data_IF_658831510036
#
_entry.id   IF_658831510036
#
_cell.length_a   1.000
_cell.length_b   1.000
_cell.length_c   1.000
_cell.angle_alpha   90.00
_cell.angle_beta   90.00
_cell.angle_gamma   90.00
#
_symmetry.space_group_name_H-M   'P 1'
#
loop_
_entity.id
_entity.type
_entity.pdbx_description
1 polymer ?
#
# COMPACT_ATOMS: atom_id res chain seq x y z
N UNK A 1 -13.18 12.16 6.21
CA UNK A 1 -12.59 11.65 4.57
C UNK A 1 -12.87 10.16 4.51
N UNK A 2 -13.70 10.09 3.04
CA UNK A 2 -14.27 8.68 3.01
C UNK A 2 -12.76 7.92 2.27
N UNK A 3 -12.28 7.00 2.60
CA UNK A 3 -10.78 6.23 2.24
C UNK A 3 -10.80 5.43 2.03
N UNK A 4 -10.35 4.71 0.99
CA UNK A 4 -9.20 3.64 0.44
C UNK A 4 -8.19 3.61 -0.25
N UNK A 5 -6.83 3.05 1.23
CA UNK A 5 -5.59 3.34 1.08
C UNK A 5 -5.15 1.93 0.92
N UNK A 6 -5.25 1.08 0.11
CA UNK A 6 -4.95 -0.62 -0.69
C UNK A 6 -5.23 -0.46 -1.47
N UNK A 7 -4.69 -0.37 -2.70
CA UNK A 7 -5.75 -0.20 -4.33
C UNK A 7 -4.13 -0.54 -5.09
N UNK A 8 -3.78 -1.45 -5.81
CA UNK A 8 -3.18 -1.68 -6.83
C UNK A 8 -3.57 -1.17 -8.04
N UNK A 9 -2.34 -0.86 -8.75
CA UNK A 9 -2.77 -0.68 -10.00
C UNK A 9 -2.27 -2.29 -11.05
N UNK A 10 -2.42 -1.38 -12.42
CA UNK A 10 -1.73 -1.96 -13.51
C UNK A 10 -0.08 -2.03 -13.58
N UNK A 11 0.59 -1.93 -12.78
CA UNK A 11 2.14 -1.90 -12.43
C UNK A 11 2.21 -3.41 -11.13
N UNK A 12 1.07 -3.51 -10.34
CA UNK A 12 1.03 -4.74 -9.77
C UNK A 12 0.97 -5.78 -11.08
N UNK A 13 1.26 -7.42 -10.41
CA UNK A 13 1.32 -8.40 -11.06
C UNK A 13 0.16 -8.67 -11.93
N UNK A 14 -0.29 -8.99 -10.53
CA UNK A 14 -1.85 -9.21 -10.33
C UNK A 14 -3.66 -8.19 -10.62
N UNK A 15 -2.41 -6.49 -10.84
CA UNK A 15 -3.65 -6.14 -10.60
C UNK A 15 -4.64 -5.90 -12.36
N UNK A 16 -5.38 -6.14 -12.69
CA UNK A 16 -5.97 -5.60 -14.36
C UNK A 16 -5.63 -4.61 -15.08
N UNK A 17 -5.33 -4.91 -16.12
CA UNK A 17 -4.72 -3.66 -17.16
C UNK A 17 -5.34 -2.52 -17.27
N UNK A 18 -6.51 -2.60 -16.87
CA UNK A 18 -7.73 -1.47 -16.67
C UNK A 18 -7.78 -0.43 -15.05
N UNK A 19 -6.88 -1.22 -14.14
CA UNK A 19 -6.20 -0.43 -13.06
C UNK A 19 -5.50 0.58 -13.32
N UNK A 20 -5.81 1.55 -14.24
CA UNK A 20 -4.89 2.79 -14.64
C UNK A 20 -5.19 4.00 -13.48
N UNK A 21 -4.36 4.60 -13.42
CA UNK A 21 -4.40 6.47 -12.90
C UNK A 21 -6.07 7.18 -12.97
N UNK A 22 -6.42 7.10 -13.91
CA UNK A 22 -7.40 7.42 -14.62
C UNK A 22 -8.62 7.28 -13.54
N UNK A 23 -8.75 5.74 -14.16
CA UNK A 23 -9.93 4.86 -13.85
C UNK A 23 -9.87 4.64 -12.61
N UNK A 24 -8.67 4.62 -11.70
CA UNK A 24 -9.03 4.06 -10.05
C UNK A 24 -9.03 5.43 -10.26
N UNK A 25 -8.53 7.03 -9.89
CA UNK A 25 -9.15 7.73 -9.64
C UNK A 25 -10.76 8.27 -9.38
N UNK A 26 -11.35 7.86 -10.81
CA UNK A 26 -12.71 8.17 -11.19
C UNK A 26 -13.76 6.95 -10.91
N UNK A 27 -13.35 5.98 -10.51
CA UNK A 27 -13.79 5.24 -10.09
C UNK A 27 -13.91 5.20 -8.01
N UNK A 28 -13.21 6.06 -8.03
CA UNK A 28 -13.21 6.08 -6.57
C UNK A 28 -14.21 7.15 -6.04
N UNK A 29 -14.20 8.09 -7.01
CA UNK A 29 -14.91 9.10 -6.87
C UNK A 29 -16.82 8.58 -7.45
N UNK A 30 -16.96 7.69 -7.87
CA UNK A 30 -17.99 7.20 -8.39
C UNK A 30 -18.06 6.47 -7.11
N UNK A 31 -17.20 5.93 -6.11
CA UNK A 31 -17.67 4.61 -5.16
C UNK A 31 -17.54 5.84 -3.85
N UNK A 32 -17.87 7.51 -4.22
CA UNK A 32 -17.43 8.54 -3.03
C UNK A 32 -16.39 8.55 -2.37
N UNK A 33 -15.46 7.89 -2.61
CA UNK A 33 -14.37 8.06 -2.07
C UNK A 33 -13.55 9.63 -1.97
N UNK A 34 -13.24 10.05 -0.86
CA UNK A 34 -12.30 11.23 -0.65
C UNK A 34 -10.65 11.25 -0.74
N UNK A 35 -10.46 10.33 -0.31
CA UNK A 35 -8.72 10.37 0.49
C UNK A 35 -8.52 8.67 -0.90
N UNK A 36 -7.28 8.42 -1.24
CA UNK A 36 -6.61 7.24 -1.89
C UNK A 36 -5.01 6.83 -2.02
N UNK A 37 -5.24 5.87 -1.83
CA UNK A 37 -3.92 5.92 -1.80
C UNK A 37 -3.41 4.38 -2.83
N UNK A 38 -2.54 4.20 -3.93
CA UNK A 38 -2.07 3.12 -4.69
C UNK A 38 -1.02 2.48 -3.85
N UNK A 39 -0.98 1.16 -3.46
CA UNK A 39 0.01 0.51 -3.26
C UNK A 39 0.32 -0.74 -3.65
N UNK A 40 1.55 -0.48 -4.83
CA UNK A 40 1.51 -1.64 -5.85
C UNK A 40 2.93 -2.58 -5.63
N UNK A 41 2.66 -3.41 -5.82
CA UNK A 41 3.70 -4.63 -5.30
C UNK A 41 5.25 -3.91 -5.46
N UNK A 42 5.94 -3.65 -4.29
CA UNK A 42 7.49 -3.47 -4.64
C UNK A 42 8.12 -2.58 -5.43
N UNK A 43 7.05 -1.81 -6.00
CA UNK A 43 7.44 -0.56 -6.74
C UNK A 43 6.77 0.78 -6.30
N UNK A 44 7.29 1.84 -6.30
CA UNK A 44 6.61 2.80 -6.44
C UNK A 44 6.74 3.87 -7.74
N UNK A 45 6.85 3.25 -8.84
CA UNK A 45 7.28 3.81 -10.30
C UNK A 45 5.74 4.43 -10.57
N UNK A 46 4.37 4.30 -10.35
CA UNK A 46 3.33 4.71 -10.88
C UNK A 46 3.12 5.56 -9.88
N UNK A 47 3.40 5.78 -8.81
CA UNK A 47 2.72 7.03 -7.48
C UNK A 47 3.09 8.37 -8.12
N UNK A 48 3.83 8.98 -8.75
CA UNK A 48 3.89 10.79 -9.27
C UNK A 48 2.48 10.50 -10.59
N UNK A 49 2.42 9.66 -11.70
CA UNK A 49 1.17 9.22 -12.31
C UNK A 49 -0.05 9.41 -11.61
N UNK A 50 -0.35 8.26 -10.65
CA UNK A 50 -1.35 8.41 -9.73
C UNK A 50 -1.68 9.82 -8.85
N UNK A 51 -0.84 10.67 -8.10
CA UNK A 51 -0.82 11.76 -7.76
C UNK A 51 -1.39 12.92 -8.58
N UNK A 52 -0.42 12.84 -9.77
CA UNK A 52 -1.09 14.22 -10.95
C UNK A 52 -2.64 13.43 -11.21
N UNK A 53 -3.33 12.61 -11.71
CA UNK A 53 -3.85 12.00 -12.02
C UNK A 53 -5.15 12.34 -10.66
N UNK A 54 -4.83 12.12 -9.41
CA UNK A 54 -5.96 12.59 -8.03
C UNK A 54 -6.02 14.32 -7.61
N UNK A 55 -4.84 14.96 -8.35
CA UNK A 55 -4.84 16.37 -8.18
C UNK A 55 -5.96 16.72 -9.50
N UNK A 56 -5.37 16.49 -10.97
CA UNK A 56 -6.64 16.79 -11.64
C UNK A 56 -8.47 16.83 -11.23
N UNK A 57 -8.45 15.68 -10.46
CA UNK A 57 -10.03 15.35 -10.25
C UNK A 57 -10.25 15.58 -8.86
N UNK A 58 -9.33 15.90 -8.00
CA UNK A 58 -9.88 16.71 -7.14
C UNK A 58 -10.02 15.92 -5.93
N UNK A 59 -8.90 14.33 -5.68
CA UNK A 59 -9.21 13.80 -4.64
C UNK A 59 -7.98 13.45 -4.40
N UNK A 60 -7.83 13.58 -2.83
CA UNK A 60 -6.60 13.76 -1.78
C UNK A 60 -6.12 12.24 -2.53
N UNK A 61 -4.80 12.25 -1.59
CA UNK A 61 -3.80 11.19 -2.30
C UNK A 61 -2.63 11.11 -1.45
N UNK A 62 -2.46 10.10 -0.43
CA UNK A 62 -1.11 9.10 -0.17
C UNK A 62 -0.38 8.58 -1.07
N UNK A 63 0.94 8.96 -1.30
CA UNK A 63 1.58 8.19 -2.04
C UNK A 63 1.80 6.32 -1.06
N UNK A 64 1.79 5.68 -2.08
CA UNK A 64 1.46 4.15 -1.38
C UNK A 64 2.46 3.16 -2.24
N UNK A 65 3.21 1.77 -0.99
CA UNK A 65 3.49 1.10 -1.92
C UNK A 65 3.15 -0.24 -0.91
N UNK A 66 2.87 -1.52 -1.43
CA UNK A 66 2.83 -2.45 -0.51
C UNK A 66 4.07 -3.63 -0.41
N UNK A 67 4.94 -3.93 0.38
CA UNK A 67 6.19 -4.46 0.14
C UNK A 67 6.11 -6.29 0.49
N UNK A 68 6.40 -6.95 -0.07
CA UNK A 68 6.56 -8.68 0.26
C UNK A 68 8.10 -8.70 0.95
N UNK A 69 8.40 -8.75 2.03
CA UNK A 69 9.15 -8.57 2.47
C UNK A 69 10.10 -10.17 2.38
N UNK A 70 11.17 -10.12 3.06
CA UNK A 70 12.23 -11.40 2.53
C UNK A 70 11.05 -12.96 3.44
N UNK A 71 10.26 -12.70 4.55
CA UNK A 71 9.62 -13.05 5.42
C UNK A 71 8.33 -13.64 4.71
N UNK A 72 7.95 -13.38 3.60
CA UNK A 72 6.86 -13.02 2.83
C UNK A 72 5.97 -12.16 3.44
N UNK A 73 6.23 -11.37 4.75
CA UNK A 73 4.85 -10.59 4.94
C UNK A 73 5.09 -9.47 4.42
N UNK A 74 3.48 -9.18 4.30
CA UNK A 74 3.22 -7.79 3.22
C UNK A 74 3.12 -6.30 4.51
N UNK A 75 3.67 -5.26 3.68
CA UNK A 75 3.58 -4.61 5.42
C UNK A 75 3.43 -2.77 3.81
N UNK A 76 2.85 -1.49 4.33
CA UNK A 76 2.22 -0.69 3.47
C UNK A 76 3.26 0.41 3.90
N UNK A 77 3.84 0.93 3.20
CA UNK A 77 4.43 2.09 2.90
C UNK A 77 3.69 3.83 2.49
N UNK A 78 3.18 4.31 3.47
CA UNK A 78 2.59 5.73 2.93
C UNK A 78 3.56 6.88 2.99
N UNK A 79 3.41 7.50 2.34
CA UNK A 79 4.64 8.97 2.02
C UNK A 79 3.39 10.08 1.96
N UNK A 80 4.00 11.47 2.24
CA UNK A 80 2.92 12.47 2.53
C UNK A 80 3.33 13.42 1.18
N UNK A 81 4.69 13.08 0.45
CA UNK A 81 5.69 13.78 -0.57
C UNK A 81 6.19 13.08 -1.68
N UNK A 82 6.53 13.60 -2.79
CA UNK A 82 7.12 13.07 -3.86
C UNK A 82 8.46 12.48 -3.61
N UNK A 83 9.01 13.60 -2.83
CA UNK A 83 10.50 13.59 -2.46
C UNK A 83 10.88 12.37 -1.45
N UNK A 84 10.09 12.27 -0.56
CA UNK A 84 10.07 11.27 0.63
C UNK A 84 10.11 9.79 -0.41
N UNK A 85 9.00 9.48 -1.33
CA UNK A 85 8.98 8.46 -2.37
C UNK A 85 10.43 8.27 -2.96
N UNK A 86 11.00 9.54 -3.55
CA UNK A 86 12.26 9.33 -4.61
C UNK A 86 12.79 8.78 -3.89
N UNK A 87 13.43 9.28 -2.53
CA UNK A 87 14.13 8.50 -1.63
C UNK A 87 14.38 7.24 -1.43
N UNK A 88 12.94 6.78 -1.14
CA UNK A 88 12.67 5.65 -0.48
C UNK A 88 12.73 4.43 -1.77
N UNK A 89 12.70 5.29 -3.34
CA UNK A 89 12.47 4.30 -4.49
C UNK A 89 13.90 4.06 -4.82
N UNK A 90 14.95 4.82 -4.45
CA UNK A 90 16.63 4.45 -4.54
C UNK A 90 17.08 3.07 -3.88
N UNK A 91 16.73 3.43 -2.33
CA UNK A 91 16.85 2.20 -1.91
C UNK A 91 16.01 0.67 -2.47
N UNK A 92 14.61 0.82 -2.13
CA UNK A 92 13.76 -0.15 -2.80
C UNK A 92 14.63 -0.94 -3.69
N UNK A 93 14.81 -0.60 -5.08
CA UNK A 93 15.37 -0.99 -6.20
C UNK A 93 16.27 -2.03 -5.88
N UNK A 94 17.78 -1.13 -4.83
CA UNK A 94 18.68 -2.51 -4.36
C UNK A 94 18.63 -3.36 -4.34
N UNK A 95 17.13 -3.83 -3.23
CA UNK A 95 16.65 -4.69 -2.74
C UNK A 95 15.72 -5.61 -3.40
N UNK A 96 15.05 -5.20 -4.84
CA UNK A 96 14.31 -6.12 -5.32
C UNK A 96 14.94 -7.54 -5.88
N UNK A 97 13.76 -8.57 -6.03
CA UNK A 97 14.45 -9.76 -7.34
C UNK A 97 14.85 -8.98 -8.82
N UNK A 98 15.45 -9.52 -9.67
CA UNK A 98 15.65 -9.26 -10.39
C UNK A 98 15.13 -9.98 -11.63
N UNK A 99 15.07 -11.14 -11.31
CA UNK A 99 13.92 -12.52 -12.29
C UNK A 99 13.37 -11.44 -13.02
N UNK A 100 13.33 -11.76 -14.13
CA UNK A 100 12.51 -11.16 -14.97
C UNK A 100 10.83 -11.82 -15.33
N UNK A 101 9.91 -10.89 -15.16
CA UNK A 101 8.53 -10.84 -15.05
C UNK A 101 7.96 -12.18 -16.20
N UNK A 102 7.22 -13.18 -15.95
CA UNK A 102 6.26 -13.59 -16.77
C UNK A 102 4.88 -13.36 -17.11
N UNK A 103 5.22 -12.52 -17.88
CA UNK A 103 3.71 -11.97 -18.59
C UNK A 103 2.64 -12.95 -18.82
N UNK A 104 2.69 -14.05 -19.10
CA UNK A 104 1.69 -15.26 -19.74
C UNK A 104 1.18 -15.42 -18.55
N UNK A 105 1.94 -15.54 -17.45
CA UNK A 105 1.62 -15.98 -15.77
C UNK A 105 1.09 -14.55 -15.00
N UNK A 106 1.47 -13.79 -15.27
CA UNK A 106 1.06 -12.75 -13.74
C UNK A 106 1.24 -11.03 -14.35
N UNK A 107 0.55 -11.27 -15.57
CA UNK A 107 0.07 -9.91 -16.26
C UNK A 107 1.13 -8.77 -16.55
N UNK A 108 0.97 -7.45 -17.00
CA UNK A 108 1.96 -6.94 -17.71
C UNK A 108 2.64 -6.05 -16.98
N UNK A 109 2.45 -5.24 -15.57
CA UNK A 109 2.92 -4.75 -15.00
C UNK A 109 3.46 -2.96 -15.62
N UNK A 110 2.37 -2.72 -16.02
CA UNK A 110 2.46 -0.96 -16.90
C UNK A 110 3.07 -0.12 -16.16
N UNK A 111 3.81 0.53 -16.69
CA UNK A 111 4.58 2.02 -16.07
C UNK A 111 3.22 2.89 -17.03
N UNK A 112 2.43 3.65 -16.64
CA UNK A 112 1.59 4.37 -16.85
C UNK A 112 1.93 6.00 -16.45
N UNK A 113 1.55 7.02 -17.26
CA UNK A 113 1.76 7.90 -17.16
C UNK A 113 -0.07 8.77 -16.19
N UNK A 114 0.02 9.83 -16.49
CA UNK A 114 -1.82 10.66 -15.65
C UNK A 114 -2.64 10.33 -16.85
N UNK A 115 -2.29 9.97 -17.79
CA UNK A 115 -3.14 10.34 -18.99
C UNK A 115 -3.63 8.66 -19.51
N UNK A 116 -3.13 7.76 -18.55
CA UNK A 116 -3.15 6.41 -18.74
C UNK A 116 -2.58 6.02 -20.16
N UNK A 117 -1.62 6.73 -20.35
CA UNK A 117 -0.85 5.79 -21.42
C UNK A 117 0.37 5.14 -21.09
N UNK A 118 0.63 3.90 -21.85
CA UNK A 118 1.57 2.90 -21.41
C UNK A 118 2.83 3.52 -21.96
N UNK A 119 3.81 3.60 -20.96
CA UNK A 119 5.41 4.73 -21.12
C UNK A 119 6.28 3.30 -21.24
N UNK A 120 5.50 1.85 -20.92
CA UNK A 120 6.67 1.03 -20.48
C UNK A 120 6.21 -0.45 -19.84
N UNK A 121 7.14 -1.01 -19.30
CA UNK A 121 6.74 -2.34 -18.45
C UNK A 121 7.95 -2.70 -17.59
N UNK A 122 7.37 -3.15 -16.40
CA UNK A 122 8.57 -3.03 -15.67
C UNK A 122 9.00 -4.46 -15.51
N UNK A 123 10.30 -4.81 -16.19
CA UNK A 123 10.96 -6.06 -16.40
C UNK A 123 11.11 -7.09 -15.43
N UNK A 124 11.35 -6.34 -13.77
CA UNK A 124 11.43 -7.20 -13.52
C UNK A 124 10.12 -7.96 -12.60
N UNK A 125 9.75 -9.32 -11.98
CA UNK A 125 8.47 -9.53 -11.09
C UNK A 125 8.78 -9.23 -9.96
N UNK A 126 7.43 -8.45 -9.84
CA UNK A 126 7.47 -7.60 -9.14
C UNK A 126 6.50 -8.02 -7.88
N UNK A 127 5.68 -9.55 -8.07
CA UNK A 127 5.20 -10.55 -6.87
C UNK A 127 5.99 -11.60 -6.04
N UNK A 128 7.63 -11.05 -6.55
CA UNK A 128 8.68 -11.79 -5.66
C UNK A 128 9.07 -11.14 -4.42
N UNK A 129 9.50 -11.83 -3.32
CA UNK A 129 10.08 -11.71 -1.87
C UNK A 129 11.35 -10.53 -2.79
N UNK A 130 10.99 -9.13 -1.75
CA UNK A 130 12.18 -8.36 -1.53
C UNK A 130 13.57 -9.19 -0.54
N UNK A 131 14.75 -8.90 -1.42
CA UNK A 131 15.97 -9.47 -0.49
C UNK A 131 16.59 -8.34 0.90
N UNK A 132 14.96 -8.21 1.20
CA UNK A 132 15.26 -7.12 2.67
C UNK A 132 13.97 -7.99 3.53
N UNK A 133 14.55 -7.77 4.67
CA UNK A 133 13.64 -8.17 6.15
C UNK A 133 12.22 -7.39 6.45
N UNK A 134 11.91 -7.97 7.04
CA UNK A 134 10.49 -6.58 7.31
C UNK A 134 11.04 -5.63 8.19
N UNK A 135 12.46 -5.81 9.38
CA UNK A 135 12.71 -5.00 10.08
C UNK A 135 13.21 -3.95 8.94
N UNK A 136 14.11 -4.45 8.30
CA UNK A 136 14.60 -3.68 7.37
C UNK A 136 14.04 -2.76 6.24
N UNK A 137 12.83 -2.87 5.80
CA UNK A 137 11.57 -2.57 5.35
C UNK A 137 11.23 -1.53 6.23
N UNK A 138 10.74 -1.92 7.59
CA UNK A 138 9.97 -0.88 8.31
C UNK A 138 11.27 0.19 8.35
N UNK A 139 12.38 0.39 8.72
CA UNK A 139 13.22 1.08 8.67
C UNK A 139 13.48 1.95 7.65
N UNK A 140 13.27 1.51 6.28
CA UNK A 140 13.62 1.92 5.16
C UNK A 140 12.29 2.73 4.82
N UNK A 141 11.30 2.63 5.00
CA UNK A 141 10.54 3.46 4.71
C UNK A 141 10.20 4.70 6.11
N UNK A 142 10.04 4.58 7.53
CA UNK A 142 10.54 5.30 8.42
C UNK A 142 11.53 6.48 7.92
N UNK A 143 12.83 6.50 7.40
CA UNK A 143 14.00 7.02 7.03
C UNK A 143 13.61 7.92 5.47
N UNK A 144 12.53 7.73 5.29
CA UNK A 144 12.34 8.56 4.07
C UNK A 144 10.68 9.04 4.49
N UNK A 145 10.76 9.12 6.18
CA UNK A 145 9.58 9.92 6.68
C UNK A 145 8.21 9.31 6.49
N UNK A 146 8.42 7.94 6.36
CA UNK A 146 6.63 7.37 6.26
C UNK A 146 6.25 6.74 6.81
N UNK A 147 4.87 6.58 7.04
CA UNK A 147 4.39 5.61 7.72
C UNK A 147 4.08 4.39 7.05
N UNK A 148 4.04 2.74 8.62
CA UNK A 148 4.31 1.67 8.12
C UNK A 148 2.81 1.11 8.46
N UNK A 149 2.30 0.60 8.12
CA UNK A 149 1.09 0.01 8.49
C UNK A 149 1.08 -1.44 7.99
N UNK A 150 1.17 -2.51 8.99
CA UNK A 150 0.77 -3.89 8.91
C UNK A 150 0.04 -4.28 7.71
N UNK A 151 0.05 -4.73 6.56
CA UNK A 151 -0.89 -5.41 5.55
C UNK A 151 -1.78 -6.68 6.20
N UNK A 152 -3.01 -6.40 5.96
CA UNK A 152 -4.12 -7.54 6.06
C UNK A 152 -3.83 -8.57 7.26
N UNK A 153 -3.22 -8.09 8.44
CA UNK A 153 -2.77 -8.62 9.67
C UNK A 153 -2.88 -10.34 9.73
N UNK A 154 -4.46 -10.53 9.69
CA UNK A 154 -4.20 -11.85 9.90
C UNK A 154 -5.43 -12.70 8.92
N UNK A 155 -4.66 -11.98 7.43
CA UNK A 155 -4.98 -13.25 6.06
C UNK A 155 -3.95 -14.54 6.23
N UNK A 156 -4.50 -15.17 5.41
CA UNK A 156 -3.77 -16.67 5.72
C UNK A 156 -2.80 -16.82 4.38
N UNK A 157 -2.48 -15.50 3.73
CA UNK A 157 -1.33 -15.30 2.89
C UNK A 157 -0.73 -13.64 3.10
N UNK A 158 0.31 -14.26 2.93
CA UNK A 158 1.59 -13.25 3.20
C UNK A 158 0.88 -11.90 4.66
N UNK A 159 -0.32 -12.18 5.85
CA UNK A 159 -0.41 -11.65 7.03
C UNK A 159 0.64 -11.92 7.61
N UNK A 160 1.44 -10.98 8.59
CA UNK A 160 2.09 -11.24 10.03
C UNK A 160 1.60 -12.33 10.50
N UNK A 161 0.67 -12.59 11.00
CA UNK A 161 -0.02 -13.54 12.22
C UNK A 161 0.46 -14.75 11.33
N UNK A 162 0.31 -14.83 9.79
CA UNK A 162 0.52 -16.36 9.33
C UNK A 162 1.94 -16.30 8.93
N UNK A 163 2.83 -15.91 8.75
CA UNK A 163 4.20 -15.63 8.68
C UNK A 163 5.25 -16.03 10.11
N UNK A 164 4.38 -15.72 10.55
CA UNK A 164 5.39 -15.06 12.15
C UNK A 164 4.71 -15.86 13.37
N UNK A 165 3.65 -16.38 13.37
CA UNK A 165 2.70 -16.45 14.65
C UNK A 165 2.50 -15.23 15.96
N UNK A 166 3.18 -14.49 15.24
CA UNK A 166 3.44 -12.93 16.37
C UNK A 166 2.98 -11.76 15.96
N UNK A 167 3.00 -10.52 16.18
CA UNK A 167 3.18 -9.36 15.73
C UNK A 167 4.54 -9.01 16.65
N UNK A 168 5.63 -8.78 16.04
CA UNK A 168 6.72 -8.36 17.38
C UNK A 168 6.35 -6.64 18.04
N UNK A 169 6.95 -6.70 19.11
CA UNK A 169 6.41 -5.49 19.73
C UNK A 169 7.28 -4.50 19.53
N UNK A 170 8.96 -4.61 19.01
CA UNK A 170 9.34 -3.72 19.34
C UNK A 170 9.74 -3.24 17.82
N UNK A 171 8.79 -3.42 16.96
CA UNK A 171 8.81 -3.26 15.18
C UNK A 171 8.24 -1.69 15.04
N UNK A 172 8.97 -0.77 14.84
CA UNK A 172 8.23 0.77 14.63
C UNK A 172 7.56 0.82 13.66
N UNK A 173 5.92 0.37 13.59
CA UNK A 173 4.66 0.02 12.75
C UNK A 173 3.76 1.41 13.18
N UNK A 174 2.83 2.22 12.29
CA UNK A 174 2.19 3.31 13.04
C UNK A 174 0.31 2.74 12.97
N UNK A 175 0.82 1.74 11.60
CA UNK A 175 -0.81 1.30 11.83
C UNK A 175 -1.20 -0.57 11.58
N UNK A 176 -2.28 -0.73 11.92
CA UNK A 176 -3.54 -1.98 11.60
C UNK A 176 -4.30 -2.07 10.73
N UNK A 177 -3.49 -2.72 9.69
CA UNK A 177 -4.86 -3.19 8.62
C UNK A 177 -5.14 -4.22 8.97
N UNK A 178 -6.95 -4.60 9.19
CA UNK A 178 -7.53 -5.61 9.06
C UNK A 178 -8.66 -5.95 7.63
N UNK A 179 -8.85 -7.12 7.69
CA UNK A 179 -10.16 -6.99 6.52
C UNK A 179 -11.39 -7.54 6.99
N UNK A 180 -11.61 -7.66 8.27
CA UNK A 180 -12.90 -7.20 8.60
C UNK A 180 -12.88 -7.08 10.30
N UNK A 181 -14.39 -5.99 10.28
CA UNK A 181 -13.77 -4.98 11.88
C UNK A 181 -14.19 -5.84 13.26
N UNK A 182 -14.96 -7.13 13.08
CA UNK A 182 -14.34 -7.83 14.50
C UNK A 182 -13.24 -8.76 14.68
N UNK A 183 -12.05 -8.51 13.83
CA UNK A 183 -11.09 -8.89 14.08
C UNK A 183 -10.37 -7.63 14.61
N UNK A 184 -10.39 -6.35 14.86
CA UNK A 184 -10.02 -5.28 15.49
C UNK A 184 -10.20 -6.32 17.25
N UNK A 185 -11.40 -6.57 17.56
CA UNK A 185 -11.85 -6.88 18.83
C UNK A 185 -10.91 -8.32 19.31
N UNK A 186 -10.48 -8.93 18.11
CA UNK A 186 -9.79 -10.09 18.86
C UNK A 186 -8.67 -9.97 18.57
N UNK A 187 -7.80 -8.89 17.91
CA UNK A 187 -6.57 -8.64 18.14
C UNK A 187 -6.04 -7.52 19.00
N UNK A 188 -6.96 -6.81 19.82
CA UNK A 188 -7.00 -5.80 20.93
C UNK A 188 -6.94 -7.21 22.45
N UNK A 189 -7.72 -8.09 22.09
CA UNK A 189 -7.62 -9.15 23.20
C UNK A 189 -6.26 -10.02 23.69
N UNK A 190 -5.77 -10.52 21.83
CA UNK A 190 -4.60 -10.64 21.69
C UNK A 190 -3.71 -10.26 22.03
N UNK A 191 -3.45 -9.19 21.63
CA UNK A 191 -2.33 -8.10 21.98
C UNK A 191 -2.66 -6.50 22.23
N UNK A 192 -3.14 -6.47 23.78
CA UNK A 192 -3.79 -5.37 24.20
C UNK A 192 -3.00 -3.94 24.05
N UNK A 193 -1.57 -3.99 23.72
CA UNK A 193 -0.45 -3.31 23.49
C UNK A 193 -0.86 -2.24 22.00
N UNK A 194 -1.78 -3.10 21.24
CA UNK A 194 -2.10 -2.27 19.98
C UNK A 194 -3.32 -1.29 20.21
N UNK A 195 -3.67 -0.79 21.39
CA UNK A 195 -4.88 0.06 21.42
C UNK A 195 -4.74 1.40 21.02
N UNK A 196 -3.08 1.81 21.02
CA UNK A 196 -3.06 3.07 20.52
C UNK A 196 -2.27 3.31 18.53
N UNK A 197 -2.99 2.46 18.24
CA UNK A 197 -2.42 2.26 16.65
C UNK A 197 -3.74 2.81 16.33
N UNK A 198 -3.44 3.23 14.79
CA UNK A 198 -4.34 3.41 14.02
C UNK A 198 -4.93 2.02 13.27
N UNK A 199 -6.33 1.47 13.19
CA UNK A 199 -6.43 0.58 12.52
C UNK A 199 -7.43 0.70 11.14
N UNK A 200 -6.76 0.25 10.07
CA UNK A 200 -7.49 0.47 8.42
C UNK A 200 -8.28 -0.63 8.57
N UNK A 201 -9.28 -0.79 7.37
CA UNK A 201 -9.96 -1.25 6.55
C UNK A 201 -10.04 -1.16 4.95
N UNK A 202 -9.03 -1.83 4.37
CA UNK A 202 -9.18 -1.07 2.88
C UNK A 202 -9.59 -2.62 2.05
N UNK A 203 -9.39 -1.96 0.74
CA UNK A 203 -10.25 -3.24 0.06
C UNK A 203 -9.02 -4.27 -0.69
N UNK A 204 -7.70 -3.80 -0.33
CA UNK A 204 -7.09 -4.61 -1.48
C UNK A 204 -7.50 -5.20 -2.86
N UNK A 205 -8.20 -3.76 -3.44
CA UNK A 205 -8.30 -4.14 -4.57
C UNK A 205 -7.37 -4.17 -5.98
N UNK A 206 -8.10 -4.77 -6.41
CA UNK A 206 -6.65 -5.39 -7.56
C UNK A 206 -7.60 -5.29 -9.17
N UNK A 207 -8.66 -4.49 -9.15
CA UNK A 207 -9.85 -4.69 -10.32
C UNK A 207 -10.98 -3.66 -9.87
N UNK A 208 -10.69 -2.80 -10.87
CA UNK A 208 -11.84 -1.83 -10.09
C UNK A 208 -13.16 -1.41 -9.61
N UNK A 209 -13.73 -2.92 -9.92
CA UNK A 209 -14.86 -3.18 -9.23
C UNK A 209 -14.66 -3.48 -7.83
N UNK A 210 -13.58 -3.74 -7.19
CA UNK A 210 -12.89 -4.27 -5.89
C UNK A 210 -12.85 -3.42 -4.75
N UNK A 211 -12.71 -2.19 -5.39
CA UNK A 211 -12.54 -0.66 -4.69
C UNK A 211 -13.48 -0.25 -3.69
N UNK A 212 -13.40 -0.18 -2.71
CA UNK A 212 -14.49 -0.13 -1.73
C UNK A 212 -15.12 1.33 -2.30
N UNK A 213 -16.67 1.29 -1.69
CA UNK A 213 -17.61 2.46 -1.85
C UNK A 213 -17.16 2.99 -0.55
N UNK A 214 -17.69 4.06 -0.22
CA UNK A 214 -18.12 5.31 0.96
C UNK A 214 -18.36 4.44 2.27
N UNK A 215 -18.15 4.99 3.44
CA UNK A 215 -18.09 3.83 4.78
C UNK A 215 -17.10 3.88 5.22
N UNK A 216 -15.77 3.73 5.33
CA UNK A 216 -14.43 3.70 6.03
C UNK A 216 -14.24 5.17 6.10
N UNK A 217 -14.03 6.15 7.41
CA UNK A 217 -13.98 7.56 7.21
C UNK A 217 -12.81 7.75 8.40
N UNK A 218 -12.23 8.68 8.11
CA UNK A 218 -11.02 9.34 9.25
C UNK A 218 -11.38 10.62 9.14
N UNK A 219 -11.24 11.27 10.36
CA UNK A 219 -11.12 12.60 10.27
C UNK A 219 -10.41 13.18 10.36
N UNK A 220 -9.58 14.85 10.37
CA UNK A 220 -8.22 15.27 9.54
C UNK A 220 -7.62 15.09 10.86
N UNK A 221 -8.55 15.31 12.00
CA UNK A 221 -7.53 15.10 13.55
C UNK A 221 -6.90 13.67 13.63
N UNK A 222 -7.96 12.93 13.17
CA UNK A 222 -6.94 10.94 13.18
C UNK A 222 -5.83 10.91 11.92
N UNK A 223 -6.28 11.69 10.44
CA UNK A 223 -4.79 11.54 9.49
C UNK A 223 -3.92 12.52 10.21
N UNK A 224 -4.13 13.95 10.80
CA UNK A 224 -2.81 14.66 11.12
C UNK A 224 -2.59 13.68 12.60
N UNK A 225 -3.03 12.75 13.18
CA UNK A 225 -2.46 12.23 14.63
C UNK A 225 -1.90 10.74 13.91
N UNK A 226 -1.91 9.98 12.79
CA UNK A 226 -1.22 9.22 12.17
C UNK A 226 -0.31 9.67 11.66
N UNK A 227 -0.33 11.01 11.12
CA UNK A 227 1.15 11.36 10.45
C UNK A 227 1.82 11.91 11.11
N UNK A 228 1.33 12.32 12.20
CA UNK A 228 2.22 13.14 13.58
C UNK A 228 3.38 12.03 14.50
N UNK A 229 2.75 10.83 14.79
CA UNK A 229 3.07 10.08 15.02
C UNK A 229 5.02 9.34 15.21
N UNK A 230 5.95 10.76 15.75
CA UNK A 230 7.42 10.43 16.05
C UNK A 230 7.11 9.95 17.68
N UNK A 231 7.92 9.13 17.96
CA UNK A 231 7.99 8.64 19.34
C UNK A 231 8.67 9.63 20.39
#
# INVERSE_FOLDING_TARGET
>A
MDYDLHIHSALSPCGEDDMRPTNIVRMALLNGLSLISVTDHNSVSNQQAMARAAKTYGIAYWYGVELQTKEEVHVLGYFRNEEDVEDFDGWLRTVRDTTMNRIDHFGNQYLLDENDEILGQERDSLILSLNASLNECVVQIKKANGRVVLAHVMDRKNGILRQLAFIPKNLNFDGIEITKENQKDELLKAYPWLKDKTFFLNSDAHRLIDIHDAGQTMSEEEIEAFWRNEP
#
